data_IF_508917909857
#
_entry.id   IF_508917909857
#
_cell.length_a   1.000
_cell.length_b   1.000
_cell.length_c   1.000
_cell.angle_alpha   90.00
_cell.angle_beta   90.00
_cell.angle_gamma   90.00
#
_symmetry.space_group_name_H-M   'P 1'
#
loop_
_entity.id
_entity.type
_entity.pdbx_description
1 polymer ?
#
# COMPACT_ATOMS: atom_id res chain seq x y z
N UNK A 1 4.78 25.08 13.06
CA UNK A 1 6.01 24.08 12.80
C UNK A 1 5.44 23.20 13.95
N UNK A 2 5.88 21.64 13.88
CA UNK A 2 5.38 20.82 15.12
C UNK A 2 7.08 20.38 15.70
N UNK A 3 6.97 20.93 16.81
CA UNK A 3 8.31 20.69 17.78
C UNK A 3 8.86 19.61 17.89
N UNK A 4 8.15 18.16 18.09
CA UNK A 4 8.63 17.11 18.17
C UNK A 4 7.59 16.27 17.22
N UNK A 5 8.10 15.22 16.63
CA UNK A 5 7.31 14.05 15.98
C UNK A 5 6.26 13.13 16.94
N UNK A 6 4.96 12.69 16.59
CA UNK A 6 4.32 12.20 17.14
C UNK A 6 5.04 10.65 17.40
N UNK A 7 5.68 9.81 18.54
CA UNK A 7 5.76 8.82 19.16
C UNK A 7 4.57 7.58 17.54
N UNK A 8 5.46 6.60 17.30
CA UNK A 8 4.54 5.73 16.31
C UNK A 8 4.49 4.41 17.50
N UNK A 9 2.70 4.28 17.14
CA UNK A 9 2.12 3.32 17.56
C UNK A 9 2.57 2.17 17.24
N UNK A 10 2.67 1.02 17.92
CA UNK A 10 2.75 -0.06 17.65
C UNK A 10 1.52 -1.00 17.28
N UNK A 11 1.01 -1.44 16.43
CA UNK A 11 0.12 -2.42 16.62
C UNK A 11 0.20 -3.46 16.87
N UNK A 12 -1.51 -4.00 17.85
CA UNK A 12 -1.57 -5.79 17.63
C UNK A 12 -1.83 -6.57 16.51
N UNK A 13 -1.07 -7.64 16.38
CA UNK A 13 -1.20 -8.93 15.70
C UNK A 13 -2.90 -9.07 15.28
N UNK A 14 -3.15 -9.09 13.91
CA UNK A 14 -4.38 -9.69 13.85
C UNK A 14 -4.54 -11.34 14.41
N UNK A 15 -5.74 -10.87 15.16
CA UNK A 15 -6.15 -12.52 16.15
C UNK A 15 -6.44 -13.59 15.43
N UNK A 16 -6.72 -13.44 13.55
CA UNK A 16 -6.77 -15.10 12.96
C UNK A 16 -5.50 -14.59 12.46
N UNK A 17 -4.56 -13.94 11.90
CA UNK A 17 -3.70 -14.58 10.91
C UNK A 17 -2.44 -14.30 11.87
N UNK A 18 -2.51 -13.51 12.82
CA UNK A 18 -1.41 -13.20 13.84
C UNK A 18 -0.39 -12.70 13.03
N UNK A 19 -0.79 -11.21 12.34
CA UNK A 19 0.08 -10.59 11.33
C UNK A 19 0.00 -9.18 11.93
N UNK A 20 1.10 -8.09 12.15
CA UNK A 20 0.95 -7.09 12.05
C UNK A 20 0.34 -6.44 11.31
N UNK A 21 1.29 -6.81 9.98
CA UNK A 21 0.61 -6.24 8.68
C UNK A 21 -0.83 -6.90 8.18
N UNK A 22 -1.41 -7.60 8.15
CA UNK A 22 -2.90 -7.62 8.47
C UNK A 22 -3.50 -6.69 9.10
N UNK A 23 -3.36 -6.27 10.22
CA UNK A 23 -3.56 -5.18 11.34
C UNK A 23 -4.01 -3.60 10.67
N UNK A 24 -2.51 -3.78 9.77
CA UNK A 24 -1.86 -2.46 9.47
C UNK A 24 -3.19 -2.26 8.17
N UNK A 25 -3.09 -3.77 7.13
CA UNK A 25 -4.30 -3.53 6.26
C UNK A 25 -6.00 -3.13 6.58
N UNK A 26 -6.44 -3.67 7.96
CA UNK A 26 -7.67 -3.59 8.27
C UNK A 26 -7.94 -1.84 8.93
N UNK A 27 -7.03 -1.48 9.20
CA UNK A 27 -6.91 -0.31 9.53
C UNK A 27 -6.90 1.28 8.08
N UNK A 28 -6.57 0.53 7.29
CA UNK A 28 -6.47 1.28 6.08
C UNK A 28 -7.67 1.03 5.60
N UNK A 29 -8.68 -0.01 5.60
CA UNK A 29 -9.75 -0.33 5.37
C UNK A 29 -10.82 0.21 5.63
N UNK A 30 -10.53 0.68 6.85
CA UNK A 30 -11.35 1.29 8.09
C UNK A 30 -11.78 2.95 7.51
N UNK A 31 -13.45 2.72 7.85
CA UNK A 31 -13.51 4.09 7.90
C UNK A 31 -14.76 4.44 8.94
N UNK A 32 -14.51 5.57 9.68
CA UNK A 32 -15.38 6.37 10.64
C UNK A 32 -15.22 5.12 12.02
N UNK A 33 -13.68 4.78 12.32
CA UNK A 33 -14.06 3.90 13.39
C UNK A 33 -14.52 2.46 12.87
N UNK A 34 -14.81 1.91 12.00
CA UNK A 34 -16.02 0.90 11.86
C UNK A 34 -15.21 -0.29 11.89
N UNK A 35 -14.25 -0.55 12.93
CA UNK A 35 -12.80 -1.45 12.70
C UNK A 35 -13.74 -2.79 12.34
N UNK A 36 -14.94 -3.09 12.90
CA UNK A 36 -15.79 -4.59 13.26
C UNK A 36 -16.20 -4.99 11.30
N UNK A 37 -16.53 -3.75 10.83
CA UNK A 37 -17.02 -3.68 9.32
C UNK A 37 -15.52 -4.03 8.47
N UNK A 38 -14.54 -3.33 8.88
CA UNK A 38 -13.41 -3.55 7.96
C UNK A 38 -12.52 -5.15 8.43
N UNK A 39 -12.69 -5.65 9.22
CA UNK A 39 -12.55 -7.01 9.60
C UNK A 39 -12.86 -8.16 8.70
N UNK A 40 -14.50 -7.59 9.20
CA UNK A 40 -15.22 -8.56 7.72
C UNK A 40 -14.92 -8.76 6.47
N UNK A 41 -14.28 -7.60 5.61
CA UNK A 41 -14.38 -7.30 4.62
C UNK A 41 -13.17 -8.23 4.27
N UNK A 42 -12.23 -7.74 4.94
CA UNK A 42 -10.63 -8.13 5.07
C UNK A 42 -10.64 -10.02 5.07
N UNK A 43 -11.32 -10.50 6.08
CA UNK A 43 -11.44 -11.72 6.05
C UNK A 43 -12.07 -12.26 5.24
N UNK A 44 -13.46 -12.07 4.55
CA UNK A 44 -13.71 -12.46 3.25
C UNK A 44 -13.27 -11.82 1.89
N UNK A 45 -12.75 -11.35 2.05
CA UNK A 45 -11.28 -11.11 0.77
C UNK A 45 -10.31 -12.04 0.78
N UNK A 46 -10.03 -12.40 2.17
CA UNK A 46 -8.71 -13.61 2.37
C UNK A 46 -9.41 -15.06 1.62
N UNK A 47 -10.45 -14.75 2.36
CA UNK A 47 -11.29 -16.46 2.07
C UNK A 47 -11.12 -16.57 0.47
N UNK A 48 -11.82 -15.96 -0.41
CA UNK A 48 -11.68 -15.15 -1.70
C UNK A 48 -10.47 -15.74 -2.45
N UNK A 49 -9.24 -14.79 -1.79
CA UNK A 49 -8.18 -15.27 -2.15
C UNK A 49 -7.57 -16.71 -2.09
N UNK A 50 -7.87 -17.24 -1.30
CA UNK A 50 -7.27 -18.48 -0.72
C UNK A 50 -7.90 -19.69 -1.55
N UNK A 51 -9.70 -19.27 -1.57
CA UNK A 51 -10.02 -20.32 -2.47
C UNK A 51 -9.83 -20.39 -4.04
N UNK A 52 -9.16 -19.02 -4.64
CA UNK A 52 -9.24 -18.49 -6.19
C UNK A 52 -7.97 -19.29 -6.40
N UNK A 53 -6.76 -18.92 -5.57
CA UNK A 53 -5.37 -19.52 -5.78
C UNK A 53 -5.20 -20.24 -5.49
N UNK A 54 -5.77 -21.26 -4.11
CA UNK A 54 -5.31 -22.70 -3.89
C UNK A 54 -3.97 -22.50 -2.89
N UNK A 55 -3.72 -21.51 -2.76
CA UNK A 55 -2.38 -21.04 -1.75
C UNK A 55 -3.37 -20.44 -0.30
N UNK A 56 -2.24 -20.49 0.74
CA UNK A 56 -2.44 -19.69 1.86
C UNK A 56 -2.83 -18.00 1.64
N UNK A 57 -4.04 -17.37 1.85
CA UNK A 57 -3.77 -15.93 1.72
C UNK A 57 -2.92 -15.08 2.24
N UNK A 58 -2.47 -14.85 3.50
CA UNK A 58 -1.42 -14.75 3.86
C UNK A 58 -0.21 -14.76 2.81
N UNK A 59 -0.13 -15.42 2.29
CA UNK A 59 1.58 -15.87 1.52
C UNK A 59 1.13 -14.89 0.38
N UNK A 60 -0.23 -14.98 -0.04
CA UNK A 60 -0.46 -14.23 -1.66
C UNK A 60 -0.50 -12.62 -1.32
N UNK A 61 -1.02 -12.50 0.02
CA UNK A 61 -1.04 -11.07 0.45
C UNK A 61 0.41 -10.37 0.17
N UNK A 62 1.17 -11.28 1.12
CA UNK A 62 2.46 -10.87 1.36
C UNK A 62 3.27 -10.66 0.06
N UNK A 63 3.21 -11.82 -0.78
CA UNK A 63 3.76 -11.72 -2.00
C UNK A 63 3.25 -10.33 -3.02
N UNK A 64 1.91 -9.74 -2.42
CA UNK A 64 1.19 -8.67 -3.57
C UNK A 64 1.82 -7.34 -2.83
N UNK A 65 1.82 -7.50 -1.42
CA UNK A 65 3.23 -6.18 -1.26
C UNK A 65 4.23 -6.05 -1.37
N UNK A 66 5.01 -7.19 -1.43
CA UNK A 66 6.40 -7.20 -1.94
C UNK A 66 6.19 -6.59 -3.07
N UNK A 67 5.37 -7.02 -4.06
CA UNK A 67 5.05 -6.36 -5.40
C UNK A 67 4.75 -4.66 -5.66
N UNK A 68 4.33 -4.54 -4.67
CA UNK A 68 3.64 -3.03 -4.41
C UNK A 68 4.72 -2.26 -4.10
N UNK A 69 5.11 -2.38 -2.96
CA UNK A 69 6.33 -1.73 -2.49
C UNK A 69 7.58 -0.85 -3.47
N UNK A 70 7.00 0.59 -3.29
CA UNK A 70 8.01 1.40 -4.12
C UNK A 70 9.55 1.62 -3.52
N UNK A 71 10.42 1.27 -4.21
CA UNK A 71 11.95 2.01 -3.67
C UNK A 71 12.01 3.44 -3.92
N UNK A 72 11.16 3.90 -5.07
CA UNK A 72 11.42 5.45 -4.75
C UNK A 72 10.59 6.25 -5.25
N UNK A 73 10.29 7.13 -4.49
CA UNK A 73 9.51 8.46 -4.69
C UNK A 73 9.82 9.87 -5.14
N UNK A 74 8.80 10.70 -5.65
CA UNK A 74 9.09 11.84 -6.09
C UNK A 74 8.85 12.80 -4.41
N UNK A 75 9.50 13.88 -4.09
CA UNK A 75 9.27 14.61 -3.11
C UNK A 75 9.38 16.14 -3.86
N UNK A 76 8.45 16.76 -3.50
CA UNK A 76 8.89 18.80 -3.93
C UNK A 76 9.61 19.50 -3.04
N UNK A 77 10.00 20.24 -3.19
CA UNK A 77 11.26 20.32 -3.09
C UNK A 77 11.93 22.27 -3.47
N UNK A 78 11.62 23.12 -2.51
CA UNK A 78 11.60 24.71 -3.30
C UNK A 78 13.08 25.08 -3.40
N UNK A 79 13.25 25.43 -4.56
CA UNK A 79 15.17 25.55 -3.96
C UNK A 79 15.21 26.92 -5.05
N UNK A 80 15.45 28.04 -4.41
CA UNK A 80 15.25 29.63 -5.18
C UNK A 80 14.21 30.33 -5.62
N UNK A 81 13.42 29.66 -5.34
CA UNK A 81 11.97 30.09 -5.79
C UNK A 81 11.23 29.42 -6.43
N UNK A 82 11.82 28.23 -6.89
CA UNK A 82 11.17 27.32 -8.09
C UNK A 82 10.96 25.94 -7.19
N UNK A 83 9.95 25.24 -7.87
CA UNK A 83 9.60 23.69 -6.97
C UNK A 83 10.29 22.88 -8.16
N UNK A 84 11.40 22.07 -7.39
CA UNK A 84 11.45 20.78 -8.15
C UNK A 84 10.64 19.36 -7.57
N UNK A 85 10.66 18.33 -8.32
CA UNK A 85 10.17 17.23 -8.15
C UNK A 85 11.48 16.46 -7.81
N UNK A 86 11.77 15.99 -6.44
CA UNK A 86 12.98 15.39 -6.23
C UNK A 86 12.90 13.91 -5.63
N UNK A 87 13.52 12.99 -6.73
CA UNK A 87 13.65 11.63 -6.17
C UNK A 87 14.33 11.37 -4.88
N UNK A 88 13.54 10.21 -4.61
CA UNK A 88 14.14 9.52 -2.96
C UNK A 88 13.82 8.42 -2.63
N UNK A 89 14.70 7.56 -2.27
CA UNK A 89 14.49 6.30 -1.67
C UNK A 89 13.72 6.55 -0.27
N UNK A 90 12.88 5.36 -0.20
CA UNK A 90 11.21 5.24 0.54
C UNK A 90 12.02 3.93 1.25
N UNK A 91 12.11 4.55 2.56
CA UNK A 91 12.21 3.37 4.20
C UNK A 91 11.28 2.57 3.58
N UNK A 92 11.21 1.40 4.42
CA UNK A 92 10.42 0.26 4.35
C UNK A 92 9.07 0.61 5.16
N UNK A 93 9.30 1.12 6.23
CA UNK A 93 7.75 1.57 6.85
C UNK A 93 7.04 2.73 5.71
N UNK A 94 7.78 3.61 5.17
CA UNK A 94 7.29 4.22 4.36
C UNK A 94 6.50 3.35 3.13
N UNK A 95 7.70 2.54 2.53
CA UNK A 95 7.39 1.34 1.59
C UNK A 95 6.24 0.80 1.74
N UNK A 96 5.95 0.46 2.92
CA UNK A 96 4.36 -0.59 3.32
C UNK A 96 3.37 0.20 3.28
N UNK A 97 3.47 1.57 4.34
CA UNK A 97 2.35 2.33 3.87
C UNK A 97 1.89 2.97 2.47
N UNK A 98 2.81 3.14 2.16
CA UNK A 98 2.32 3.32 0.82
C UNK A 98 1.33 2.25 -0.03
N UNK A 99 2.36 0.54 -0.05
CA UNK A 99 1.37 -0.17 -0.84
C UNK A 99 0.03 -0.52 -0.17
N UNK A 100 0.22 -0.97 1.12
CA UNK A 100 -1.30 -0.79 1.72
C UNK A 100 -2.50 0.37 1.17
N UNK A 101 -1.77 1.47 1.24
CA UNK A 101 -2.53 2.76 0.58
C UNK A 101 -3.23 2.42 -0.50
N UNK A 102 -2.24 2.01 -1.34
CA UNK A 102 -2.34 1.77 -2.67
C UNK A 102 -3.24 0.62 -3.31
N UNK A 103 -3.41 -0.74 -2.43
CA UNK A 103 -3.90 -1.29 -2.73
C UNK A 103 -5.47 -1.36 -2.26
N UNK A 104 -5.30 -0.79 -1.36
CA UNK A 104 -6.54 -0.24 -0.68
C UNK A 104 -7.59 0.24 -1.96
N UNK A 105 -7.33 1.59 -1.97
CA UNK A 105 -7.39 2.59 -3.54
C UNK A 105 -7.91 1.92 -4.66
N UNK A 106 -6.95 1.22 -4.82
CA UNK A 106 -7.31 0.63 -6.47
C UNK A 106 -8.32 -0.45 -6.30
N UNK A 107 -8.08 -1.24 -5.26
CA UNK A 107 -9.61 -1.80 -4.99
C UNK A 107 -11.00 -1.37 -5.20
N UNK A 108 -10.65 -0.07 -4.28
CA UNK A 108 -12.13 0.68 -3.99
C UNK A 108 -12.09 1.22 -5.98
N UNK A 109 -11.41 1.15 -6.84
CA UNK A 109 -11.76 1.92 -8.09
C UNK A 109 -12.46 0.84 -8.65
N UNK A 110 -12.14 -0.70 -8.22
CA UNK A 110 -12.74 -1.83 -9.61
C UNK A 110 -14.18 -1.90 -9.46
N UNK A 111 -14.65 -2.11 -10.56
CA UNK A 111 -16.07 -2.54 -10.67
C UNK A 111 -16.90 -3.72 -10.11
N UNK A 112 -16.25 -4.58 -9.02
CA UNK A 112 -16.75 -5.96 -8.66
C UNK A 112 -18.14 -5.44 -7.61
N UNK A 113 -18.36 -6.03 -7.11
CA UNK A 113 -20.12 -6.55 -6.44
C UNK A 113 -19.24 -6.80 -4.89
N UNK A 114 -19.35 -5.68 -4.49
CA UNK A 114 -18.40 -5.02 -3.02
C UNK A 114 -16.81 -5.18 -3.09
N UNK A 115 -16.43 -4.93 -1.87
CA UNK A 115 -15.19 -4.51 -1.69
C UNK A 115 -14.13 -5.31 -1.23
N UNK A 116 -15.19 -6.55 -0.25
CA UNK A 116 -14.18 -7.96 -0.51
C UNK A 116 -13.84 -8.57 -1.81
N UNK A 117 -14.65 -8.35 -2.19
CA UNK A 117 -14.48 -9.13 -3.62
C UNK A 117 -13.36 -8.02 -4.44
N UNK A 118 -13.52 -7.00 -4.79
CA UNK A 118 -12.58 -5.92 -4.91
C UNK A 118 -11.46 -6.04 -4.47
N UNK A 119 -11.28 -5.69 -3.42
CA UNK A 119 -9.95 -6.43 -2.45
C UNK A 119 -9.33 -7.39 -2.91
N UNK A 120 -9.92 -8.54 -2.89
CA UNK A 120 -9.07 -10.20 -2.99
C UNK A 120 -8.85 -9.88 -4.94
N UNK A 121 -9.45 -9.35 -5.66
CA UNK A 121 -8.97 -9.87 -6.73
C UNK A 121 -7.86 -8.82 -7.29
N UNK A 122 -7.50 -7.15 -6.62
CA UNK A 122 -6.43 -6.64 -6.87
C UNK A 122 -5.13 -7.28 -5.75
N UNK A 123 -5.35 -8.03 -4.68
CA UNK A 123 -4.73 -8.56 -3.94
C UNK A 123 -4.13 -9.78 -4.93
N UNK A 124 -5.12 -10.70 -6.09
CA UNK A 124 -4.27 -11.97 -6.56
C UNK A 124 -3.82 -10.75 -7.71
N UNK A 125 -4.33 -9.97 -8.27
CA UNK A 125 -3.34 -9.50 -9.14
C UNK A 125 -1.97 -9.12 -9.21
N UNK A 126 -1.81 -8.07 -8.01
CA UNK A 126 -0.86 -7.65 -7.45
C UNK A 126 0.29 -8.81 -7.06
N UNK A 127 -0.08 -9.64 -6.43
CA UNK A 127 0.74 -11.32 -6.21
C UNK A 127 1.14 -11.91 -7.87
N UNK A 128 0.61 -11.45 -9.19
CA UNK A 128 1.68 -12.08 -10.07
C UNK A 128 1.96 -10.70 -10.60
N UNK A 129 1.98 -9.36 -10.13
CA UNK A 129 2.90 -8.24 -10.64
C UNK A 129 1.63 -7.49 -11.90
N UNK A 130 0.89 -7.25 -11.80
CA UNK A 130 -0.25 -6.32 -12.17
C UNK A 130 -1.24 -5.69 -11.12
N UNK A 131 -2.36 -5.07 -11.92
CA UNK A 131 -3.15 -4.06 -11.28
C UNK A 131 -2.75 -3.16 -11.13
N UNK A 132 -3.62 -2.73 -10.87
CA UNK A 132 -3.99 -0.77 -10.85
C UNK A 132 -2.59 -0.90 -9.93
N UNK A 133 -2.61 -1.26 -8.48
CA UNK A 133 -1.37 -0.77 -7.23
C UNK A 133 -0.10 -0.92 -8.09
N UNK A 134 0.27 -2.17 -8.70
CA UNK A 134 1.20 -2.27 -9.15
C UNK A 134 1.80 -1.26 -10.67
N UNK A 135 0.61 -1.00 -11.20
CA UNK A 135 0.94 -0.10 -11.99
C UNK A 135 1.14 1.31 -11.17
N UNK A 136 0.65 1.75 -10.27
CA UNK A 136 1.14 3.00 -9.53
C UNK A 136 2.83 2.76 -8.96
N UNK A 137 2.92 1.73 -8.77
CA UNK A 137 4.32 1.85 -8.45
C UNK A 137 5.00 1.62 -9.30
N UNK A 138 4.60 1.41 -10.65
CA UNK A 138 5.76 1.50 -11.75
C UNK A 138 5.58 2.89 -12.14
N UNK A 139 4.21 3.56 -12.37
CA UNK A 139 4.35 5.16 -12.22
C UNK A 139 5.10 5.88 -12.03
N UNK A 140 4.97 5.91 -9.95
CA UNK A 140 5.75 6.77 -9.78
C UNK A 140 7.55 6.13 -9.90
N UNK A 141 8.05 5.22 -9.51
CA UNK A 141 9.06 4.35 -10.69
C UNK A 141 9.57 5.48 -11.56
N UNK A 142 8.76 5.53 -13.06
CA UNK A 142 9.08 6.09 -13.76
C UNK A 142 8.98 7.99 -13.64
N UNK A 143 8.27 8.13 -12.77
CA UNK A 143 8.41 9.72 -12.23
C UNK A 143 9.52 9.68 -11.83
N UNK A 144 9.90 9.25 -10.70
CA UNK A 144 11.24 9.25 -10.24
C UNK A 144 12.57 9.02 -11.10
N UNK A 145 12.79 8.25 -12.15
CA UNK A 145 13.49 8.53 -13.21
C UNK A 145 13.41 9.53 -14.23
N UNK A 146 12.21 10.01 -14.44
CA UNK A 146 11.86 11.35 -15.17
C UNK A 146 12.79 12.36 -14.35
N UNK A 147 12.78 12.72 -13.67
CA UNK A 147 13.02 13.58 -12.64
C UNK A 147 15.13 13.19 -11.72
N UNK A 148 15.24 12.68 -12.62
CA UNK A 148 16.75 12.27 -11.62
C UNK A 148 17.72 12.81 -12.27
N UNK A 149 17.63 14.04 -12.50
CA UNK A 149 18.09 15.30 -12.78
C UNK A 149 18.42 15.97 -11.75
N UNK A 150 17.16 16.01 -10.70
CA UNK A 150 16.90 16.76 -9.26
C UNK A 150 17.65 15.97 -8.54
N UNK A 151 18.36 15.05 -8.51
CA UNK A 151 18.52 14.06 -7.62
C UNK A 151 19.49 14.89 -6.36
N UNK A 152 20.21 15.74 -6.71
CA UNK A 152 21.40 16.44 -6.18
C UNK A 152 20.50 17.47 -5.43
N UNK A 153 19.31 17.39 -5.27
CA UNK A 153 18.81 18.79 -4.52
C UNK A 153 17.82 18.19 -3.48
N UNK A 154 18.29 17.03 -3.30
CA UNK A 154 17.77 15.78 -1.89
C UNK A 154 17.85 16.56 -0.43
N UNK A 155 17.44 16.34 0.52
CA UNK A 155 18.01 16.77 1.95
C UNK A 155 18.29 15.49 3.07
#
# INVERSE_FOLDING_TARGET
>A
MRKRRAVKRDVLPDPIYNSKVVTKLVNQIMLDGKKGTAQKILYEAFDIVAEKTGKPALEVYNAALENIKPALEVKSRRVGGSNYQVPMEVKDDRAQTLALRWLVNYAKLRNGKGMAINLANEIIDASNGTGGACKKREDTHRMAEANKAFAHYRW
#
